data_IF_508346680178
#
_entry.id   IF_508346680178
#
_cell.length_a   1.000
_cell.length_b   1.000
_cell.length_c   1.000
_cell.angle_alpha   90.00
_cell.angle_beta   90.00
_cell.angle_gamma   90.00
#
_symmetry.space_group_name_H-M   'P 1'
#
loop_
_entity.id
_entity.type
_entity.pdbx_description
1 polymer ?
#
# COMPACT_ATOMS: atom_id res chain seq x y z
N UNK A 1 4.62 -17.95 10.35
CA UNK A 1 4.24 -16.24 9.90
C UNK A 1 4.71 -15.87 9.05
N UNK A 2 4.32 -16.26 8.20
CA UNK A 2 4.91 -15.40 6.42
C UNK A 2 4.93 -13.87 6.72
N UNK A 3 6.48 -13.54 6.76
CA UNK A 3 6.71 -11.83 7.22
C UNK A 3 6.35 -11.42 5.60
N UNK A 4 5.85 -11.03 5.06
CA UNK A 4 5.58 -10.22 3.66
C UNK A 4 6.01 -8.69 4.36
N UNK A 5 7.19 -8.52 4.08
CA UNK A 5 7.94 -7.37 4.22
C UNK A 5 6.82 -6.04 3.44
N UNK A 6 6.25 -5.41 4.32
CA UNK A 6 5.15 -4.55 3.29
C UNK A 6 5.08 -3.33 4.63
N UNK A 7 4.94 -2.37 4.12
CA UNK A 7 4.44 -0.83 4.55
C UNK A 7 3.25 -1.02 4.99
N UNK A 8 3.08 -0.75 6.48
CA UNK A 8 2.16 -0.33 6.98
C UNK A 8 1.03 -0.27 6.26
N UNK A 9 -0.74 -0.15 6.27
CA UNK A 9 -1.45 0.33 5.14
C UNK A 9 -1.58 1.83 4.86
N UNK A 10 -1.40 2.58 5.71
CA UNK A 10 -0.62 3.97 5.10
C UNK A 10 0.91 4.50 4.46
N UNK A 11 1.58 3.24 4.45
CA UNK A 11 2.85 3.27 4.57
C UNK A 11 3.13 4.11 2.62
N UNK A 12 1.97 3.03 1.85
CA UNK A 12 1.77 3.48 0.60
C UNK A 12 1.82 5.01 0.00
N UNK A 13 1.01 5.82 1.38
CA UNK A 13 0.30 7.20 1.35
C UNK A 13 1.72 7.83 1.42
N UNK A 14 2.86 7.65 1.94
CA UNK A 14 4.13 8.14 2.64
C UNK A 14 5.40 8.14 1.77
N UNK A 15 6.66 8.46 2.27
CA UNK A 15 8.06 8.16 1.72
C UNK A 15 8.94 7.49 2.97
N UNK A 16 8.15 6.67 3.12
CA UNK A 16 9.13 6.00 4.44
C UNK A 16 8.54 4.24 3.95
N UNK A 17 10.34 3.85 3.89
CA UNK A 17 9.95 2.19 3.41
C UNK A 17 10.21 1.69 5.13
N UNK A 18 9.36 0.30 5.26
CA UNK A 18 9.43 -0.17 6.34
C UNK A 18 10.10 -1.84 6.13
N UNK A 19 10.93 -2.06 6.52
CA UNK A 19 12.22 -2.92 6.61
C UNK A 19 11.64 -4.76 7.43
N UNK A 20 12.15 -5.35 7.21
CA UNK A 20 12.03 -6.46 7.36
C UNK A 20 11.71 -6.77 9.02
N UNK A 21 12.65 -5.73 10.10
CA UNK A 21 11.89 -5.40 11.44
C UNK A 21 11.30 -4.86 11.75
N UNK A 22 10.65 -4.32 10.79
CA UNK A 22 9.43 -3.21 11.40
C UNK A 22 10.27 -1.77 11.58
N UNK A 23 10.98 -1.69 10.98
CA UNK A 23 11.53 0.02 11.21
C UNK A 23 11.56 0.55 10.07
N UNK A 24 10.73 1.90 10.49
CA UNK A 24 10.49 2.41 9.62
C UNK A 24 11.49 3.54 8.99
N UNK A 25 12.03 3.58 7.53
CA UNK A 25 13.32 4.47 6.98
C UNK A 25 12.68 5.39 5.57
N UNK A 26 12.83 6.67 6.00
CA UNK A 26 12.65 7.48 4.73
C UNK A 26 13.39 6.81 3.72
N UNK A 27 12.55 7.34 2.75
CA UNK A 27 13.37 6.72 1.21
C UNK A 27 14.60 7.60 0.88
N UNK A 28 14.23 8.35 1.38
CA UNK A 28 15.80 9.60 0.79
C UNK A 28 17.26 9.09 1.87
N UNK A 29 16.75 7.80 2.97
CA UNK A 29 18.20 7.18 3.54
C UNK A 29 18.40 6.26 2.86
N UNK A 30 17.55 5.17 1.98
CA UNK A 30 18.12 4.25 1.19
C UNK A 30 19.09 4.32 0.66
N UNK A 31 20.06 3.58 -0.07
CA UNK A 31 20.83 3.46 -1.48
C UNK A 31 19.64 3.44 -2.52
N UNK A 32 20.52 3.65 -4.04
CA UNK A 32 19.77 3.50 -4.93
C UNK A 32 19.63 2.26 -4.86
N UNK A 33 20.86 1.11 -4.41
CA UNK A 33 20.02 -0.14 -4.77
C UNK A 33 19.17 -0.77 -3.88
N UNK A 34 18.91 -0.32 -1.91
CA UNK A 34 17.91 -0.97 -1.36
C UNK A 34 16.62 -0.24 -2.19
N UNK A 35 16.96 1.15 -2.48
CA UNK A 35 15.36 1.35 -3.38
C UNK A 35 14.82 0.46 -4.93
N UNK A 36 16.10 0.09 -5.15
CA UNK A 36 15.14 -0.74 -6.30
C UNK A 36 15.16 -2.07 -5.72
N UNK A 37 15.68 -3.03 -4.61
CA UNK A 37 14.92 -4.01 -4.19
C UNK A 37 13.66 -3.33 -3.47
N UNK A 38 13.00 -2.77 -2.92
CA UNK A 38 11.90 -2.10 -2.22
C UNK A 38 11.17 -2.02 -3.24
N UNK A 39 11.52 -1.49 -4.61
CA UNK A 39 10.45 -1.23 -5.55
C UNK A 39 10.23 -2.43 -6.18
N UNK A 40 10.95 -3.46 -6.38
CA UNK A 40 11.23 -4.79 -6.94
C UNK A 40 9.99 -5.60 -6.19
N UNK A 41 9.74 -5.78 -4.82
CA UNK A 41 9.08 -6.03 -3.66
C UNK A 41 7.81 -5.61 -4.01
N UNK A 42 7.63 -4.33 -4.18
CA UNK A 42 6.13 -3.77 -4.61
C UNK A 42 5.74 -4.37 -5.32
N UNK A 43 6.48 -4.45 -6.44
CA UNK A 43 6.00 -4.66 -7.82
C UNK A 43 5.48 -6.78 -7.72
N UNK A 44 6.04 -7.19 -7.28
CA UNK A 44 6.25 -8.71 -6.88
C UNK A 44 4.76 -9.05 -5.83
N UNK A 45 4.72 -8.22 -4.82
CA UNK A 45 3.91 -8.14 -4.11
C UNK A 45 2.50 -7.18 -4.32
N UNK A 46 2.52 -6.41 -5.30
CA UNK A 46 1.52 -5.62 -5.49
C UNK A 46 0.28 -6.30 -5.14
N UNK A 47 0.01 -7.43 -5.91
CA UNK A 47 -1.54 -8.21 -5.25
C UNK A 47 -1.98 -8.44 -3.83
N UNK A 48 -0.93 -8.67 -3.00
CA UNK A 48 -0.95 -9.19 -1.42
C UNK A 48 -1.14 -8.02 -0.93
N UNK A 49 -0.89 -6.60 -1.55
CA UNK A 49 -0.19 -5.40 -0.81
C UNK A 49 -1.90 -4.91 -0.99
N UNK A 50 -2.78 -5.15 -2.08
CA UNK A 50 -3.63 -4.24 -2.45
C UNK A 50 -5.18 -4.91 -1.82
N UNK A 51 -4.60 -6.30 -1.42
CA UNK A 51 -5.48 -7.00 -0.85
C UNK A 51 -5.75 -6.71 0.28
N UNK A 52 -4.72 -6.33 0.85
CA UNK A 52 -4.71 -5.94 2.77
C UNK A 52 -5.10 -4.59 2.65
N UNK A 53 -4.90 -3.37 1.55
CA UNK A 53 -5.43 -2.48 1.80
C UNK A 53 -6.96 -2.50 1.50
N UNK A 54 -7.43 -3.13 0.50
CA UNK A 54 -8.61 -3.59 0.44
C UNK A 54 -9.41 -4.33 1.58
N UNK A 55 -9.02 -5.13 2.08
CA UNK A 55 -9.79 -5.77 3.69
C UNK A 55 -9.73 -4.75 4.53
N UNK A 56 -8.80 -3.53 4.22
CA UNK A 56 -8.52 -2.39 5.09
C UNK A 56 -9.92 -1.60 5.17
N UNK A 57 -10.20 -1.29 3.87
CA UNK A 57 -11.20 -0.93 3.28
C UNK A 57 -12.62 -1.06 3.58
N UNK A 58 -12.90 -2.56 3.57
CA UNK A 58 -13.97 -3.41 3.69
C UNK A 58 -14.48 -3.41 5.62
N UNK A 59 -13.32 -3.69 6.21
CA UNK A 59 -13.32 -3.08 7.26
C UNK A 59 -14.18 -2.62 7.59
N UNK A 60 -13.41 -0.65 7.60
CA UNK A 60 -14.11 0.30 7.22
C UNK A 60 -15.51 0.22 6.73
N UNK A 61 -15.79 -0.14 6.00
CA UNK A 61 -17.29 0.12 5.50
C UNK A 61 -18.12 -1.00 5.94
N UNK A 62 -17.50 -1.59 6.99
CA UNK A 62 -18.40 -3.17 7.72
C UNK A 62 -18.58 -1.91 8.93
N UNK A 63 -17.75 -1.00 9.46
CA UNK A 63 -17.79 -0.55 10.79
C UNK A 63 -18.91 0.86 10.51
N UNK A 64 -18.26 1.48 9.29
CA UNK A 64 -19.62 2.15 8.82
C UNK A 64 -21.51 1.50 8.93
N UNK A 65 -21.21 0.64 8.38
CA UNK A 65 -22.66 0.27 8.43
C UNK A 65 -23.10 -0.12 9.71
N UNK A 66 -22.43 -0.59 10.44
CA UNK A 66 -22.44 -0.73 11.93
C UNK A 66 -22.95 0.60 12.64
N UNK A 67 -22.35 1.57 12.49
CA UNK A 67 -22.37 2.77 13.19
C UNK A 67 -23.96 3.62 12.54
N UNK A 68 -24.58 3.03 11.75
CA UNK A 68 -25.50 3.91 11.14
C UNK A 68 -25.12 4.94 10.33
N UNK A 69 -24.16 5.26 9.82
CA UNK A 69 -23.71 6.28 8.83
C UNK A 69 -24.09 6.17 7.76
N UNK A 70 -24.64 6.92 7.29
CA UNK A 70 -24.75 6.70 5.81
C UNK A 70 -24.17 5.43 4.55
N UNK A 71 -25.30 5.11 4.15
CA UNK A 71 -24.92 4.03 3.16
C UNK A 71 -23.45 4.02 2.22
N UNK A 72 -23.95 5.34 1.60
CA UNK A 72 -23.00 5.99 0.47
C UNK A 72 -21.52 6.15 0.61
N UNK A 73 -21.41 6.57 2.06
CA UNK A 73 -19.96 6.02 2.49
C UNK A 73 -19.36 4.46 2.45
N UNK A 74 -19.64 3.52 2.95
CA UNK A 74 -19.62 2.08 2.82
C UNK A 74 -19.40 1.45 1.30
N UNK A 75 -20.36 2.35 0.55
CA UNK A 75 -20.15 2.05 -0.82
C UNK A 75 -19.57 2.26 -1.42
N UNK A 76 -18.41 3.69 -1.01
CA UNK A 76 -17.65 4.29 -1.58
C UNK A 76 -16.41 3.42 -1.02
N UNK A 77 -16.47 3.00 0.08
CA UNK A 77 -14.90 1.95 0.80
C UNK A 77 -14.76 0.81 0.10
N UNK A 78 -16.20 -0.05 0.01
CA UNK A 78 -16.37 -0.82 -0.71
C UNK A 78 -16.03 -0.91 -2.49
N UNK A 79 -16.20 -0.14 -2.89
CA UNK A 79 -15.75 0.64 -4.58
C UNK A 79 -14.11 1.08 -4.38
N UNK A 80 -13.50 1.41 -3.49
CA UNK A 80 -12.31 1.85 -3.05
C UNK A 80 -11.53 0.10 -3.50
N UNK A 81 -12.07 -0.39 -2.34
CA UNK A 81 -11.34 -1.91 -2.95
C UNK A 81 -11.23 -2.55 -4.08
N UNK A 82 -12.44 -2.70 -4.07
CA UNK A 82 -12.88 -3.17 -6.55
C UNK A 82 -11.18 -2.16 -6.67
N UNK A 83 -11.41 -1.06 -6.61
CA UNK A 83 -10.19 -0.42 -7.76
C UNK A 83 -9.06 -0.94 -7.90
N UNK A 84 -8.34 -1.46 -6.88
CA UNK A 84 -7.03 -1.57 -6.19
C UNK A 84 -7.10 -3.20 -6.04
N UNK A 85 -7.61 -3.89 -5.71
CA UNK A 85 -7.53 -5.50 -6.12
C UNK A 85 -7.88 -6.28 -7.41
N UNK A 86 -6.71 -6.90 -7.40
CA UNK A 86 -6.81 -8.23 -8.53
C UNK A 86 -5.64 -7.48 -9.44
N UNK A 87 -6.37 -7.54 -10.71
CA UNK A 87 -5.43 -7.06 -12.01
C UNK A 87 -4.91 -6.04 -11.98
N UNK A 88 -6.20 -5.04 -11.10
CA UNK A 88 -5.65 -3.58 -10.78
C UNK A 88 -4.42 -3.29 -10.16
N UNK A 89 -4.22 -4.38 -9.06
CA UNK A 89 -3.07 -4.09 -8.17
C UNK A 89 -1.88 -3.46 -8.98
N UNK A 90 -0.98 -3.76 -9.96
CA UNK A 90 -0.21 -2.95 -10.26
C UNK A 90 -0.05 -1.35 -10.70
N UNK A 91 -1.54 -1.31 -11.18
CA UNK A 91 -1.28 0.31 -11.71
C UNK A 91 -1.34 1.10 -10.46
N UNK A 92 -2.35 0.58 -9.52
CA UNK A 92 -2.36 0.74 -7.98
C UNK A 92 -1.03 1.07 -7.21
N UNK A 93 -0.55 0.16 -7.09
CA UNK A 93 1.28 0.32 -6.68
C UNK A 93 1.83 1.07 -7.01
N UNK A 94 2.16 1.20 -8.55
CA UNK A 94 2.66 2.30 -9.28
C UNK A 94 2.21 3.69 -9.17
N UNK A 95 0.63 3.66 -8.55
CA UNK A 95 0.55 5.09 -8.92
C UNK A 95 0.75 5.82 -7.15
N UNK A 96 1.00 5.08 -6.39
CA UNK A 96 1.16 5.64 -4.90
C UNK A 96 2.07 6.15 -4.69
N UNK A 97 2.50 7.19 -3.77
CA UNK A 97 3.54 7.96 -3.36
C UNK A 97 4.69 7.33 -2.94
N UNK A 98 4.99 6.18 -2.66
CA UNK A 98 6.32 5.12 -1.77
C UNK A 98 6.30 5.05 -3.46
N UNK A 99 5.99 4.38 -4.14
CA UNK A 99 6.54 3.98 -5.67
C UNK A 99 7.02 4.85 -6.13
N UNK A 100 6.49 6.20 -6.38
CA UNK A 100 7.17 7.50 -7.10
C UNK A 100 8.23 7.80 -6.60
N UNK A 101 8.24 7.82 -4.79
CA UNK A 101 9.57 8.34 -4.21
C UNK A 101 11.17 7.02 -4.21
N UNK A 102 10.91 5.76 -4.29
CA UNK A 102 11.32 4.56 -4.76
C UNK A 102 12.16 4.96 -5.40
N UNK A 103 11.36 5.06 -6.94
CA UNK A 103 11.75 5.35 -8.11
C UNK A 103 12.64 6.57 -8.23
N UNK A 104 11.95 7.58 -7.85
CA UNK A 104 12.73 8.81 -7.65
C UNK A 104 14.20 8.80 -7.23
N UNK A 105 14.22 7.89 -6.04
CA UNK A 105 15.35 7.47 -5.09
C UNK A 105 16.71 6.80 -5.89
N UNK A 106 16.13 5.38 -6.90
CA UNK A 106 16.64 4.55 -7.70
C UNK A 106 17.46 5.48 -8.55
N UNK A 107 16.63 6.64 -9.26
CA UNK A 107 17.55 7.51 -10.68
C UNK A 107 18.20 8.45 -9.71
N UNK A 108 18.68 8.97 -8.35
CA UNK A 108 19.07 9.79 -7.91
C UNK A 108 20.83 9.24 -8.15
#
# INVERSE_FOLDING_TARGET
>A
VTFVMRPAPWGFDGRVWQDIKGREIPVDELTPGAALGARGMLERFARTYAAERGSFYRAAAAATRADGLPATLAAELDAAAERIEGDAAQDWVQGTILWRALTERVEA
#
